data_IF_585631252207
#
_entry.id   IF_585631252207
#
_cell.length_a   1.000
_cell.length_b   1.000
_cell.length_c   1.000
_cell.angle_alpha   90.00
_cell.angle_beta   90.00
_cell.angle_gamma   90.00
#
_symmetry.space_group_name_H-M   'P 1'
#
loop_
_entity.id
_entity.type
_entity.pdbx_description
1 polymer ?
#
# COMPACT_ATOMS: atom_id res chain seq x y z
N UNK A 1 -13.00 10.66 4.19
CA UNK A 1 -14.56 10.41 4.08
C UNK A 1 -14.86 10.15 5.76
N UNK A 2 -16.40 10.45 5.49
CA UNK A 2 -17.12 9.48 6.89
C UNK A 2 -17.37 8.81 6.71
N UNK A 3 -16.98 7.11 6.65
CA UNK A 3 -17.17 5.77 6.70
C UNK A 3 -18.55 5.70 7.26
N UNK A 4 -19.59 5.57 6.53
CA UNK A 4 -20.96 5.23 6.97
C UNK A 4 -21.35 3.52 6.74
N UNK A 5 -20.17 3.35 6.76
CA UNK A 5 -20.06 1.49 6.53
C UNK A 5 -19.85 0.80 8.09
N UNK A 6 -20.61 -0.24 8.21
CA UNK A 6 -20.22 -1.42 9.31
C UNK A 6 -20.34 -2.28 9.01
N UNK A 7 -18.67 -3.24 9.23
CA UNK A 7 -18.12 -4.28 8.86
C UNK A 7 -16.60 -4.31 9.16
N UNK A 8 -16.05 -5.01 8.43
CA UNK A 8 -14.73 -5.41 8.29
C UNK A 8 -14.13 -5.53 7.11
N UNK A 9 -12.52 -4.76 6.88
CA UNK A 9 -12.47 -5.17 5.63
C UNK A 9 -11.06 -6.30 5.68
N UNK A 10 -10.62 -7.31 4.49
CA UNK A 10 -10.05 -8.27 4.85
C UNK A 10 -9.19 -8.20 3.73
N UNK A 11 -7.79 -8.17 3.86
CA UNK A 11 -7.42 -8.67 2.56
C UNK A 11 -6.44 -10.03 2.90
N UNK A 12 -6.67 -10.76 1.64
CA UNK A 12 -5.70 -12.44 1.76
C UNK A 12 -4.72 -11.59 0.63
N UNK A 13 -3.16 -12.05 1.60
CA UNK A 13 -2.07 -11.81 0.67
C UNK A 13 -1.01 -12.88 1.05
N UNK A 14 0.19 -12.72 0.43
CA UNK A 14 1.48 -13.89 0.45
C UNK A 14 1.36 -13.26 1.90
N UNK A 15 2.97 -13.79 2.66
CA UNK A 15 3.69 -13.31 3.76
C UNK A 15 4.81 -12.52 3.22
N UNK A 16 4.75 -12.51 1.90
CA UNK A 16 6.27 -11.90 1.64
C UNK A 16 5.92 -10.47 0.78
N UNK A 17 4.58 -10.10 0.97
CA UNK A 17 4.23 -8.98 0.45
C UNK A 17 3.28 -7.99 1.69
N UNK A 18 3.55 -7.09 1.92
CA UNK A 18 3.00 -6.25 2.90
C UNK A 18 1.27 -5.75 2.86
N UNK A 19 0.50 -5.61 3.92
CA UNK A 19 -0.40 -5.67 3.80
C UNK A 19 -0.77 -3.68 3.40
N UNK A 20 -2.29 -3.59 2.09
CA UNK A 20 -2.62 -2.77 1.27
C UNK A 20 -4.45 -2.67 1.82
N UNK A 21 -4.49 -3.13 2.51
CA UNK A 21 -6.21 -3.31 2.43
C UNK A 21 -7.03 -2.37 2.36
N UNK A 22 -6.63 -1.27 2.56
CA UNK A 22 -7.32 -0.04 1.85
C UNK A 22 -7.74 0.18 0.51
N UNK A 23 -6.84 -0.15 -0.47
CA UNK A 23 -7.06 -0.72 -1.67
C UNK A 23 -7.82 -2.14 -2.54
N UNK A 24 -6.98 -2.86 -1.44
CA UNK A 24 -6.76 -4.64 -2.22
C UNK A 24 -7.93 -5.15 -1.36
N UNK A 25 -8.05 -4.79 -0.03
CA UNK A 25 -9.24 -5.65 0.30
C UNK A 25 -10.63 -5.28 0.56
N UNK A 26 -11.58 -6.55 0.47
CA UNK A 26 -12.64 -6.98 0.52
C UNK A 26 -13.63 -6.64 1.53
N UNK A 27 -14.91 -6.27 1.71
CA UNK A 27 -15.39 -5.96 2.97
C UNK A 27 -16.34 -7.07 3.21
N UNK A 28 -16.59 -7.19 4.50
CA UNK A 28 -17.50 -8.28 5.73
C UNK A 28 -18.05 -7.73 6.18
N UNK A 29 -19.37 -7.72 6.29
CA UNK A 29 -20.52 -7.52 6.49
C UNK A 29 -21.19 -8.28 7.50
N UNK A 30 -21.15 -7.22 9.19
CA UNK A 30 -21.59 -7.92 10.22
C UNK A 30 -23.17 -8.91 10.09
N UNK A 31 -23.31 -9.75 10.96
CA UNK A 31 -24.57 -10.59 10.99
C UNK A 31 -24.98 -11.84 9.65
N UNK A 32 -23.54 -12.15 9.31
CA UNK A 32 -23.59 -12.96 7.78
C UNK A 32 -22.18 -13.80 8.48
N UNK A 33 -22.65 -15.56 8.18
CA UNK A 33 -21.36 -15.65 7.84
C UNK A 33 -20.78 -16.07 6.78
N UNK A 34 -19.35 -15.24 6.56
CA UNK A 34 -19.23 -15.13 4.84
C UNK A 34 -18.13 -16.35 4.62
N UNK A 35 -18.30 -17.28 3.63
CA UNK A 35 -17.23 -18.32 3.18
C UNK A 35 -16.31 -17.70 2.21
N UNK A 36 -15.34 -17.87 2.66
CA UNK A 36 -14.09 -17.26 1.41
C UNK A 36 -13.18 -18.24 0.73
N UNK A 37 -13.81 -18.81 -0.23
CA UNK A 37 -12.89 -20.10 -0.94
C UNK A 37 -12.06 -19.62 -1.80
N UNK A 38 -10.75 -20.19 -1.24
CA UNK A 38 -9.59 -19.40 -2.14
C UNK A 38 -8.54 -20.50 -3.28
N UNK A 39 -8.08 -20.05 -3.94
CA UNK A 39 -7.41 -21.07 -4.63
C UNK A 39 -5.98 -20.55 -4.74
N UNK A 40 -4.73 -20.99 -4.38
CA UNK A 40 -3.69 -19.98 -4.82
C UNK A 40 -2.78 -20.24 -5.82
N UNK A 41 -2.36 -18.73 -6.58
CA UNK A 41 -2.37 -18.88 -8.14
C UNK A 41 -0.48 -18.52 -8.05
N UNK A 42 0.05 -19.44 -8.96
CA UNK A 42 1.87 -19.28 -8.38
C UNK A 42 2.15 -18.33 -9.88
N UNK A 43 2.74 -17.17 -10.21
CA UNK A 43 2.92 -16.51 -11.52
C UNK A 43 3.81 -16.06 -11.56
N UNK A 44 4.98 -16.75 -12.74
CA UNK A 44 6.22 -16.42 -13.62
C UNK A 44 6.64 -15.96 -14.58
N UNK A 45 7.06 -14.53 -14.82
CA UNK A 45 7.07 -13.95 -15.55
C UNK A 45 8.15 -13.85 -15.87
N UNK A 46 8.85 -12.91 -17.14
CA UNK A 46 10.11 -13.42 -18.19
C UNK A 46 10.22 -11.80 -18.14
N UNK A 47 11.59 -11.59 -17.73
CA UNK A 47 12.17 -10.25 -17.52
C UNK A 47 12.57 -9.46 -19.09
N UNK A 48 13.10 -8.27 -19.08
CA UNK A 48 13.48 -7.89 -20.61
C UNK A 48 14.41 -8.99 -21.19
N UNK A 49 14.23 -8.36 -22.60
CA UNK A 49 13.33 -8.19 -23.24
C UNK A 49 12.04 -8.98 -23.62
N UNK A 50 11.88 -10.58 -23.02
CA UNK A 50 10.40 -10.83 -23.14
C UNK A 50 9.56 -10.80 -22.61
N UNK A 51 9.52 -10.02 -21.11
CA UNK A 51 8.33 -9.23 -20.96
C UNK A 51 8.81 -8.59 -20.00
N UNK A 52 8.05 -8.02 -18.53
CA UNK A 52 8.31 -6.96 -17.93
C UNK A 52 8.08 -7.34 -16.25
N UNK A 53 9.19 -7.85 -15.99
CA UNK A 53 9.42 -8.21 -14.41
C UNK A 53 10.64 -7.55 -13.66
N UNK A 54 10.61 -6.98 -12.80
CA UNK A 54 11.43 -6.43 -11.93
C UNK A 54 11.29 -7.41 -10.57
N UNK A 55 12.77 -7.53 -9.75
CA UNK A 55 13.17 -8.27 -8.64
C UNK A 55 14.10 -8.19 -7.42
N UNK A 56 14.59 -6.82 -8.23
CA UNK A 56 15.91 -5.90 -7.36
C UNK A 56 15.16 -5.65 -6.01
N UNK A 57 15.92 -6.03 -5.13
CA UNK A 57 15.87 -5.14 -3.60
C UNK A 57 15.38 -3.63 -4.07
N UNK A 58 13.84 -3.21 -3.29
CA UNK A 58 14.32 -1.70 -3.41
C UNK A 58 15.25 -0.88 -2.69
N UNK A 59 15.66 0.31 -3.00
CA UNK A 59 17.00 1.02 -2.47
C UNK A 59 17.16 1.26 -1.30
N UNK A 60 15.62 1.35 -0.62
CA UNK A 60 15.16 1.67 0.64
C UNK A 60 15.12 1.07 2.00
N UNK A 61 15.34 -0.51 2.03
CA UNK A 61 15.50 -1.26 2.53
C UNK A 61 14.48 -1.72 3.51
N UNK A 62 13.57 -0.93 2.94
CA UNK A 62 12.36 -1.11 4.04
C UNK A 62 11.34 -2.26 4.17
N UNK A 63 11.83 -3.08 3.20
CA UNK A 63 11.22 -4.34 2.94
C UNK A 63 12.33 -5.13 2.19
N UNK A 64 12.23 -6.62 2.96
CA UNK A 64 13.49 -7.57 2.17
C UNK A 64 12.84 -7.82 0.75
N UNK A 65 11.59 -8.61 0.44
CA UNK A 65 11.23 -9.03 -0.10
C UNK A 65 10.62 -7.77 -1.22
N UNK A 66 11.31 -7.60 -2.86
CA UNK A 66 10.51 -6.87 -3.38
C UNK A 66 8.87 -7.95 -3.60
N UNK A 67 7.87 -6.64 -3.72
CA UNK A 67 6.51 -6.78 -4.19
C UNK A 67 5.92 -5.53 -4.63
N UNK A 68 4.89 -5.73 -5.82
CA UNK A 68 4.23 -4.59 -6.13
C UNK A 68 3.75 -3.01 -5.12
N UNK A 69 3.17 -4.20 -3.96
CA UNK A 69 2.57 -3.41 -2.75
C UNK A 69 4.22 -2.56 -2.08
N UNK A 70 4.79 -3.34 -1.85
CA UNK A 70 6.01 -2.79 -0.95
C UNK A 70 6.81 -1.83 -1.98
N UNK A 71 7.21 -1.60 -3.25
CA UNK A 71 7.27 -0.43 -4.23
C UNK A 71 6.22 0.59 -4.37
N UNK A 72 5.12 0.49 -4.24
CA UNK A 72 4.48 1.61 -4.03
C UNK A 72 4.44 2.34 -2.59
N UNK A 73 4.02 1.23 -1.43
CA UNK A 73 4.66 1.78 0.27
C UNK A 73 5.46 2.70 -0.12
N UNK A 74 6.57 1.88 -0.27
CA UNK A 74 8.36 2.56 -0.59
C UNK A 74 8.00 4.16 -1.43
N UNK A 75 7.43 4.20 -2.34
CA UNK A 75 6.80 5.46 -3.15
C UNK A 75 6.45 6.26 -2.25
N UNK A 76 5.39 5.70 -1.68
CA UNK A 76 4.92 6.85 -0.83
C UNK A 76 5.49 7.18 0.48
N UNK A 77 5.80 6.58 0.66
CA UNK A 77 6.98 6.84 2.46
C UNK A 77 7.57 8.16 1.67
N UNK A 78 8.65 7.72 0.55
CA UNK A 78 9.70 8.81 0.25
C UNK A 78 9.07 9.92 0.03
N UNK A 79 8.00 9.92 -1.06
CA UNK A 79 7.58 11.50 -1.44
C UNK A 79 6.64 12.37 -0.35
N UNK A 80 6.18 11.35 0.81
CA UNK A 80 5.78 12.14 2.11
C UNK A 80 6.59 12.45 2.80
N UNK A 81 7.85 12.12 2.98
CA UNK A 81 9.16 12.53 3.63
C UNK A 81 9.60 13.47 2.65
N UNK A 82 9.90 13.51 1.69
CA UNK A 82 10.06 14.50 0.51
C UNK A 82 9.28 15.88 1.10
N UNK A 83 8.45 15.62 0.58
CA UNK A 83 7.31 17.06 0.49
C UNK A 83 6.52 17.51 2.16
N UNK A 84 6.59 16.47 3.14
CA UNK A 84 5.90 16.93 4.60
C UNK A 84 7.10 16.77 5.38
N UNK A 85 7.91 16.86 5.39
CA UNK A 85 9.21 16.21 6.25
C UNK A 85 8.53 14.73 7.53
N UNK A 86 7.64 14.31 7.28
CA UNK A 86 7.12 13.27 8.28
C UNK A 86 7.09 12.24 7.80
N UNK A 87 6.14 11.22 8.44
CA UNK A 87 5.27 10.31 7.90
C UNK A 87 4.22 9.74 8.62
N UNK A 88 3.43 9.09 7.60
CA UNK A 88 2.29 8.68 8.44
C UNK A 88 2.27 7.29 9.15
N UNK A 89 1.32 6.85 9.87
CA UNK A 89 1.79 6.05 10.98
C UNK A 89 1.82 4.50 10.81
N UNK A 90 1.40 4.10 9.45
CA UNK A 90 1.20 3.10 8.66
C UNK A 90 2.71 3.12 7.65
N UNK A 91 3.49 4.25 7.54
CA UNK A 91 4.13 4.19 6.60
C UNK A 91 5.72 3.62 7.71
N UNK A 92 6.62 2.77 6.44
CA UNK A 92 8.19 2.24 7.35
C UNK A 92 8.38 3.50 7.56
N UNK A 93 10.22 3.33 7.83
CA UNK A 93 11.19 4.28 7.66
C UNK A 93 11.10 5.24 9.85
N UNK A 94 12.22 6.13 9.50
CA UNK A 94 12.51 6.37 11.10
C UNK A 94 12.07 7.82 11.00
N UNK A 95 11.88 8.53 10.26
CA UNK A 95 10.98 9.96 9.79
C UNK A 95 10.04 10.10 11.46
N UNK A 96 9.68 11.09 11.57
CA UNK A 96 9.11 11.44 12.86
C UNK A 96 7.40 11.30 12.01
N UNK A 97 6.59 10.76 12.84
CA UNK A 97 5.22 10.90 12.61
C UNK A 97 4.39 12.15 12.33
N UNK A 98 3.91 12.23 11.25
CA UNK A 98 2.87 13.44 10.95
C UNK A 98 1.64 13.95 11.97
N UNK A 99 2.10 15.22 12.60
CA UNK A 99 1.04 15.67 13.25
C UNK A 99 -0.57 15.69 12.67
N UNK A 100 -1.31 16.20 13.33
CA UNK A 100 -2.89 15.97 12.82
C UNK A 100 -3.15 17.62 11.93
N UNK A 101 -2.27 18.79 11.96
CA UNK A 101 -2.16 19.20 11.44
C UNK A 101 -1.17 19.28 10.11
N UNK A 102 -0.07 17.76 10.08
CA UNK A 102 0.87 17.96 8.82
C UNK A 102 -0.19 16.80 7.86
N UNK A 103 -1.33 16.22 9.05
CA UNK A 103 -1.91 14.87 8.27
C UNK A 103 -3.07 15.44 6.88
N UNK A 104 -3.89 16.75 7.50
CA UNK A 104 -5.15 17.50 6.66
C UNK A 104 -4.45 18.35 6.07
N UNK A 105 -3.14 18.94 6.13
CA UNK A 105 -2.88 20.38 5.28
C UNK A 105 -1.82 19.72 4.24
N UNK A 106 -1.15 19.09 4.39
CA UNK A 106 0.17 18.29 3.85
C UNK A 106 -0.21 16.70 3.15
N UNK A 107 -0.16 15.60 4.11
CA UNK A 107 0.27 14.20 3.75
C UNK A 107 -1.21 13.92 2.73
N UNK A 108 -2.35 14.42 3.41
CA UNK A 108 -3.52 13.66 2.22
C UNK A 108 -3.87 14.39 1.33
N UNK A 109 -3.77 15.38 1.14
CA UNK A 109 -3.32 16.23 0.00
C UNK A 109 -2.22 15.57 -1.29
N UNK A 110 -1.49 15.56 -0.77
CA UNK A 110 -0.06 14.95 -1.24
C UNK A 110 -0.26 13.78 -2.01
N UNK A 111 -0.66 13.01 -1.34
CA UNK A 111 -0.82 11.25 -1.55
C UNK A 111 -2.66 11.41 -2.56
N UNK A 112 -3.32 12.41 -2.20
CA UNK A 112 -4.05 12.38 -2.86
C UNK A 112 -4.30 12.82 -4.26
N UNK A 113 -3.08 13.84 -4.49
CA UNK A 113 -2.33 14.12 -5.57
C UNK A 113 -1.00 12.90 -6.51
N UNK A 114 -0.42 12.02 -5.72
CA UNK A 114 0.15 10.87 -6.29
C UNK A 114 -0.38 10.00 -6.87
N UNK A 115 -1.55 9.85 -6.14
CA UNK A 115 -3.14 8.92 -7.12
C UNK A 115 -3.36 9.42 -8.17
N UNK A 116 -3.58 10.56 -8.69
CA UNK A 116 -3.77 11.11 -10.16
C UNK A 116 -2.18 10.92 -10.92
N UNK A 117 -1.23 10.99 -10.68
CA UNK A 117 -0.11 10.58 -11.65
C UNK A 117 -0.02 9.65 -12.21
N UNK A 118 -0.34 8.32 -11.47
CA UNK A 118 -0.34 7.16 -11.81
C UNK A 118 -1.43 6.51 -12.67
N UNK A 119 -2.50 7.37 -13.06
CA UNK A 119 -3.93 7.07 -13.91
C UNK A 119 -3.77 8.15 -15.11
N UNK A 120 -2.69 8.88 -15.26
CA UNK A 120 -2.47 9.56 -16.52
C UNK A 120 -1.14 8.67 -17.24
#
# INVERSE_FOLDING_TARGET
ETAFEAGVRVQIHSQAEPPFVHELGFGVAPGFQTFVATQEQRLTYLPPPWGECESKALESGFFQVYSVTACRIDCETRYIVENCNCRMVHMPGDASYCTPEQYKDCAEPALGKSAWIHTV
#
